data_IF_727074906324
#
_entry.id   IF_727074906324
#
_cell.length_a   1.000
_cell.length_b   1.000
_cell.length_c   1.000
_cell.angle_alpha   90.00
_cell.angle_beta   90.00
_cell.angle_gamma   90.00
#
_symmetry.space_group_name_H-M   'P 1'
#
loop_
_entity.id
_entity.type
_entity.pdbx_description
1 polymer ?
#
# COMPACT_ATOMS: atom_id res chain seq x y z
N UNK A 1 17.66 -0.99 6.98
CA UNK A 1 16.87 -1.70 6.42
C UNK A 1 16.21 -3.18 6.87
N UNK A 2 16.76 -4.39 7.68
CA UNK A 2 16.27 -5.08 8.10
C UNK A 2 15.17 -4.66 9.14
N UNK A 3 15.54 -3.91 10.10
CA UNK A 3 14.17 -3.07 11.12
C UNK A 3 13.32 -2.33 9.93
N UNK A 4 13.42 -1.91 9.16
CA UNK A 4 12.63 -0.92 8.53
C UNK A 4 11.68 -2.06 8.47
N UNK A 5 11.82 -3.40 7.40
CA UNK A 5 11.22 -3.93 7.38
C UNK A 5 10.51 -4.96 8.49
N UNK A 6 10.89 -5.15 9.46
CA UNK A 6 10.58 -5.59 10.41
C UNK A 6 9.50 -4.83 10.96
N UNK A 7 9.15 -3.65 11.16
CA UNK A 7 8.47 -2.83 11.87
C UNK A 7 6.60 -2.91 10.91
N UNK A 8 7.15 -2.84 9.15
CA UNK A 8 6.28 -2.80 8.70
C UNK A 8 4.91 -3.39 9.09
N UNK A 9 5.38 -4.81 9.46
CA UNK A 9 3.82 -5.44 10.03
C UNK A 9 3.17 -5.06 11.37
N UNK A 10 4.06 -4.36 12.07
CA UNK A 10 3.76 -4.01 13.46
C UNK A 10 2.34 -2.38 13.01
N UNK A 11 3.02 -1.55 12.54
CA UNK A 11 1.54 -0.34 11.51
C UNK A 11 0.47 -1.47 11.34
N UNK A 12 0.48 -2.83 10.62
CA UNK A 12 -0.75 -3.32 10.35
C UNK A 12 -1.71 -3.93 11.85
N UNK A 13 -0.68 -4.14 12.91
CA UNK A 13 -1.34 -4.52 14.06
C UNK A 13 -1.78 -3.54 15.30
N UNK A 14 -0.96 -2.18 14.64
CA UNK A 14 -1.53 -0.86 15.41
C UNK A 14 -3.11 -0.38 14.67
N UNK A 15 -2.88 -0.47 13.11
CA UNK A 15 -4.25 0.21 12.10
C UNK A 15 -5.52 -1.26 12.82
N UNK A 16 -5.23 -2.51 13.02
CA UNK A 16 -6.10 -3.15 13.39
C UNK A 16 -6.97 -3.15 15.16
N UNK A 17 -6.00 -2.26 16.10
CA UNK A 17 -5.74 -2.61 17.53
C UNK A 17 -7.22 -1.12 17.21
N UNK A 18 -6.72 0.10 16.31
CA UNK A 18 -7.37 1.65 16.62
C UNK A 18 -8.56 1.48 16.14
N UNK A 19 -8.51 0.59 14.99
CA UNK A 19 -9.86 0.04 14.81
C UNK A 19 -10.73 -0.70 15.32
N UNK A 20 -10.34 -0.99 16.39
CA UNK A 20 -10.90 -1.81 17.63
C UNK A 20 -11.42 -1.62 18.60
N UNK A 21 -10.20 -0.42 19.25
CA UNK A 21 -10.87 0.60 20.06
C UNK A 21 -11.87 1.69 19.58
N UNK A 22 -11.49 1.93 18.44
CA UNK A 22 -12.69 3.29 18.15
C UNK A 22 -14.05 2.82 18.14
N UNK A 23 -14.39 1.17 17.49
CA UNK A 23 -15.78 0.51 17.76
C UNK A 23 -15.86 0.52 19.25
N UNK A 24 -15.22 -0.05 20.20
CA UNK A 24 -15.30 -0.45 21.68
C UNK A 24 -15.89 1.17 22.40
N UNK A 25 -15.22 2.15 21.90
CA UNK A 25 -15.51 3.81 22.53
C UNK A 25 -16.66 4.42 21.82
N UNK A 26 -17.44 3.44 20.75
CA UNK A 26 -19.17 3.98 20.36
C UNK A 26 -19.12 5.90 19.68
N UNK A 27 -17.45 6.24 20.15
CA UNK A 27 -17.17 7.77 19.11
C UNK A 27 -16.65 7.34 18.16
N UNK A 28 -17.06 7.16 16.96
CA UNK A 28 -16.24 7.50 16.12
C UNK A 28 -16.37 8.86 15.32
N UNK A 29 -15.50 10.35 15.37
CA UNK A 29 -15.32 11.13 14.74
C UNK A 29 -15.38 11.28 13.45
N UNK A 30 -15.47 12.33 13.02
CA UNK A 30 -15.38 12.53 11.22
C UNK A 30 -13.67 12.52 10.81
N UNK A 31 -13.43 13.33 11.76
CA UNK A 31 -11.69 13.81 12.27
C UNK A 31 -10.95 13.05 12.64
N UNK A 32 -11.46 12.08 13.20
CA UNK A 32 -10.89 10.83 13.44
C UNK A 32 -10.61 9.84 12.38
N UNK A 33 -11.43 9.48 11.34
CA UNK A 33 -11.78 8.78 10.07
C UNK A 33 -10.59 9.30 9.13
N UNK A 34 -10.56 10.82 9.32
CA UNK A 34 -9.69 11.19 8.39
C UNK A 34 -7.94 10.93 8.57
N UNK A 35 -7.81 10.97 10.08
CA UNK A 35 -6.83 11.16 10.54
C UNK A 35 -6.05 9.47 10.66
N UNK A 36 -7.14 8.39 10.88
CA UNK A 36 -6.58 6.84 10.39
C UNK A 36 -6.18 6.86 8.96
N UNK A 37 -6.99 7.10 8.13
CA UNK A 37 -6.70 7.45 6.58
C UNK A 37 -5.79 7.59 6.26
N UNK A 38 -5.00 8.88 6.22
CA UNK A 38 -3.53 9.55 6.52
C UNK A 38 -2.53 8.57 7.32
N UNK A 39 -2.81 7.54 8.21
CA UNK A 39 -1.91 7.01 8.80
C UNK A 39 -1.59 5.58 8.19
N UNK A 40 -3.06 5.30 7.35
CA UNK A 40 -3.01 4.15 6.86
C UNK A 40 -2.16 4.49 5.21
N UNK A 41 -2.28 5.46 4.89
CA UNK A 41 -1.79 6.11 3.49
C UNK A 41 0.02 5.36 3.79
N UNK A 42 0.34 6.59 5.12
CA UNK A 42 1.46 6.53 5.16
C UNK A 42 2.27 5.13 5.75
N UNK A 43 1.57 4.56 6.42
CA UNK A 43 2.22 3.31 6.65
C UNK A 43 2.29 2.09 5.72
N UNK A 44 1.36 2.19 4.69
CA UNK A 44 1.11 0.94 3.99
C UNK A 44 1.50 1.38 1.82
N UNK A 45 1.37 2.94 1.90
CA UNK A 45 1.53 3.16 0.84
C UNK A 45 3.30 4.10 0.94
N UNK A 46 3.45 5.34 1.88
CA UNK A 46 4.51 5.75 1.68
C UNK A 46 5.75 5.16 2.15
N UNK A 47 5.42 4.42 3.55
CA UNK A 47 7.09 3.40 4.04
C UNK A 47 7.22 2.01 3.37
N UNK A 48 6.27 1.60 2.15
CA UNK A 48 6.79 0.35 1.32
C UNK A 48 7.64 1.22 -0.22
N UNK A 49 7.07 2.30 -0.49
CA UNK A 49 7.85 3.25 -1.46
C UNK A 49 9.03 3.59 -1.19
N UNK A 50 9.19 4.09 0.41
CA UNK A 50 10.40 4.65 1.34
C UNK A 50 11.69 3.15 0.98
N UNK A 51 11.02 2.25 0.97
CA UNK A 51 12.03 1.36 1.80
C UNK A 51 12.67 0.56 0.22
N UNK A 52 11.62 0.46 -0.67
CA UNK A 52 12.07 0.20 -2.27
C UNK A 52 12.74 1.32 -2.55
N UNK A 53 12.64 2.64 -2.62
CA UNK A 53 13.95 3.50 -2.83
C UNK A 53 15.33 3.50 -1.97
N UNK A 54 15.03 2.76 -0.81
CA UNK A 54 16.08 2.74 0.32
C UNK A 54 16.66 1.57 -0.71
N UNK A 55 15.99 0.76 -0.94
CA UNK A 55 16.55 -0.93 -1.14
C UNK A 55 17.44 -0.68 -2.68
N UNK A 56 17.28 0.34 -3.87
CA UNK A 56 18.10 0.64 -4.63
C UNK A 56 17.45 0.99 -5.86
N UNK A 57 15.94 0.79 -6.01
CA UNK A 57 15.05 1.87 -6.83
C UNK A 57 15.40 3.28 -7.01
N UNK A 58 16.35 4.04 -7.70
CA UNK A 58 16.52 5.05 -7.18
C UNK A 58 16.91 5.94 -8.74
N UNK A 59 16.32 5.27 -9.51
CA UNK A 59 16.50 5.85 -11.57
C UNK A 59 15.41 6.81 -11.43
N UNK A 60 15.32 8.16 -12.50
CA UNK A 60 14.15 9.05 -12.53
C UNK A 60 12.85 8.03 -12.47
N UNK A 61 12.63 7.86 -13.26
CA UNK A 61 11.55 6.67 -13.68
C UNK A 61 11.22 5.69 -12.40
N UNK A 62 12.10 4.83 -11.46
CA UNK A 62 11.54 4.34 -10.48
C UNK A 62 10.65 5.07 -9.33
N UNK A 63 11.38 6.20 -9.36
CA UNK A 63 10.64 7.48 -8.36
C UNK A 63 9.95 7.62 -8.95
N UNK A 64 9.10 7.70 -10.42
CA UNK A 64 7.98 8.20 -10.49
C UNK A 64 6.75 6.81 -10.24
N UNK A 65 7.26 5.91 -10.90
CA UNK A 65 6.59 5.03 -10.52
C UNK A 65 6.32 4.33 -8.65
N UNK A 66 7.49 4.71 -8.12
CA UNK A 66 6.65 4.56 -6.83
C UNK A 66 5.87 5.66 -5.84
N UNK A 67 5.96 6.79 -6.94
CA UNK A 67 4.92 8.14 -6.52
C UNK A 67 3.65 7.66 -6.97
N UNK A 68 3.50 7.36 -8.25
CA UNK A 68 2.07 6.63 -8.71
C UNK A 68 1.72 5.88 -7.74
N UNK A 69 2.32 4.86 -6.92
CA UNK A 69 1.83 4.08 -6.33
C UNK A 69 1.40 4.28 -5.27
N UNK A 70 2.12 5.47 -4.58
CA UNK A 70 1.39 6.03 -3.28
C UNK A 70 0.25 6.62 -3.84
N UNK A 71 0.52 7.57 -5.24
CA UNK A 71 -1.19 8.18 -4.97
C UNK A 71 -2.10 7.08 -5.88
N UNK A 72 -1.36 6.36 -6.00
CA UNK A 72 -3.19 5.28 -5.97
C UNK A 72 -3.65 4.68 -4.42
N UNK A 73 -2.53 4.46 -4.02
CA UNK A 73 -3.33 4.14 -2.46
C UNK A 73 -4.05 5.48 -1.64
N UNK A 74 -3.50 6.68 -1.78
CA UNK A 74 -4.13 7.90 -1.61
C UNK A 74 -5.41 7.43 -2.44
N UNK A 75 -5.61 7.75 -3.83
CA UNK A 75 -6.87 7.73 -4.80
C UNK A 75 -7.68 6.48 -3.88
N UNK A 76 -7.71 5.42 -3.36
CA UNK A 76 -8.35 4.44 -3.30
C UNK A 76 -8.77 5.00 -1.81
N UNK A 77 -8.06 5.22 -0.80
CA UNK A 77 -8.72 5.78 0.98
C UNK A 77 -9.23 6.78 0.24
N UNK A 78 -9.16 8.20 -0.13
CA UNK A 78 -10.18 8.78 -0.52
C UNK A 78 -11.51 8.59 -0.81
N UNK A 79 -11.62 7.43 -1.85
CA UNK A 79 -12.66 6.89 -2.28
C UNK A 79 -13.34 5.88 -1.07
N UNK A 80 -12.36 5.21 -0.71
CA UNK A 80 -13.16 4.45 0.63
C UNK A 80 -13.90 5.27 1.76
N UNK A 81 -13.17 6.83 2.11
CA UNK A 81 -13.78 7.57 3.02
C UNK A 81 -15.24 8.36 2.09
N UNK A 82 -14.96 8.47 1.23
CA UNK A 82 -16.37 8.82 0.15
C UNK A 82 -17.48 8.02 0.46
N UNK A 83 -17.27 6.79 0.17
CA UNK A 83 -18.25 5.58 -0.53
C UNK A 83 -19.02 5.06 1.63
N UNK A 84 -18.05 5.55 2.80
CA UNK A 84 -18.32 5.12 3.67
C UNK A 84 -19.42 6.73 4.41
N UNK A 85 -18.82 7.68 3.63
CA UNK A 85 -19.72 8.61 4.06
C UNK A 85 -21.43 8.33 3.16
N UNK A 86 -21.09 7.88 1.91
CA UNK A 86 -22.48 8.23 1.35
C UNK A 86 -23.32 6.98 0.97
N UNK A 87 -22.71 5.59 1.49
CA UNK A 87 -23.68 4.79 1.77
C UNK A 87 -24.85 4.41 2.49
N UNK A 88 -26.27 4.18 1.89
CA UNK A 88 -27.24 4.09 2.73
C UNK A 88 -26.77 2.80 3.25
N UNK A 89 -27.58 3.08 5.00
CA UNK A 89 -27.90 1.65 5.71
C UNK A 89 -29.13 1.36 5.39
N UNK A 90 -28.72 -0.14 4.43
CA UNK A 90 -29.81 -1.08 4.91
C UNK A 90 -30.36 -1.95 5.95
N UNK A 91 -31.54 -1.83 6.42
CA UNK A 91 -32.48 -2.58 7.55
C UNK A 91 -31.33 -3.63 7.68
N UNK A 92 -30.54 -4.51 6.85
CA UNK A 92 -30.27 -5.55 6.74
C UNK A 92 -28.55 -5.62 7.66
N UNK A 93 -27.61 -4.91 7.50
CA UNK A 93 -26.58 -4.25 8.01
C UNK A 93 -25.45 -5.61 7.32
N UNK A 94 -25.61 -5.50 6.18
CA UNK A 94 -24.40 -6.76 5.14
C UNK A 94 -24.24 -6.38 3.92
N UNK A 95 -22.75 -5.59 4.22
CA UNK A 95 -21.97 -5.25 2.67
C UNK A 95 -21.70 -6.12 1.91
N UNK A 96 -22.23 -6.67 0.84
CA UNK A 96 -21.92 -7.97 0.15
C UNK A 96 -20.86 -8.14 -0.48
N UNK A 97 -19.90 -6.85 -0.67
CA UNK A 97 -18.66 -6.61 -2.17
C UNK A 97 -17.69 -6.13 -1.14
N UNK A 98 -16.13 -6.36 -1.26
CA UNK A 98 -15.53 -5.60 -1.33
C UNK A 98 -14.78 -4.77 -2.57
N UNK A 99 -14.91 -4.05 -3.10
CA UNK A 99 -14.28 -3.16 -4.23
C UNK A 99 -12.57 -3.11 -4.07
N UNK A 100 -11.96 -3.74 -4.62
CA UNK A 100 -10.51 -3.83 -4.62
C UNK A 100 -9.91 -4.58 -3.08
N UNK A 101 -8.65 -5.09 -3.24
CA UNK A 101 -7.31 -5.72 -2.29
C UNK A 101 -7.50 -4.96 -1.49
N UNK A 102 -7.78 -5.22 0.01
CA UNK A 102 -7.26 -4.09 0.90
C UNK A 102 -5.82 -3.71 0.81
N UNK A 103 -5.67 -2.70 1.68
CA UNK A 103 -4.42 -1.83 1.99
C UNK A 103 -3.00 -2.53 2.58
N UNK A 104 -3.60 -3.59 3.43
CA UNK A 104 -2.58 -4.82 3.97
C UNK A 104 -2.22 -5.50 2.57
N UNK A 105 -2.51 -5.67 1.91
CA UNK A 105 -1.81 -6.19 0.20
C UNK A 105 -0.73 -5.77 -0.02
N UNK A 106 -0.18 -4.29 0.42
CA UNK A 106 1.08 -3.96 0.90
C UNK A 106 1.97 -4.85 1.33
N UNK A 107 1.93 -5.73 2.21
CA UNK A 107 2.52 -6.79 3.14
C UNK A 107 3.22 -7.50 2.24
N UNK A 108 2.22 -8.23 0.96
CA UNK A 108 3.02 -8.99 0.34
C UNK A 108 4.15 -8.41 -0.63
N UNK A 109 4.22 -7.07 -0.95
CA UNK A 109 5.32 -6.60 -1.46
C UNK A 109 6.94 -6.06 -0.98
N UNK A 110 6.13 -5.92 0.76
CA UNK A 110 7.15 -5.56 1.71
C UNK A 110 7.90 -6.81 1.90
N UNK A 111 6.93 -8.32 2.16
CA UNK A 111 7.58 -9.62 2.09
C UNK A 111 8.49 -9.97 0.95
N UNK A 112 8.42 -9.36 -0.44
CA UNK A 112 9.14 -9.78 -1.00
C UNK A 112 10.16 -8.98 -0.99
N UNK A 113 10.36 -8.05 -0.53
CA UNK A 113 11.47 -6.89 -0.77
C UNK A 113 12.49 -7.56 1.01
N UNK A 114 11.50 -8.26 1.69
CA UNK A 114 12.37 -8.30 2.69
C UNK A 114 12.99 -9.89 1.87
N UNK A 115 12.55 -10.51 1.32
CA UNK A 115 13.20 -11.67 0.52
C UNK A 115 14.33 -11.32 -0.38
N UNK A 116 14.44 -10.20 -0.95
CA UNK A 116 15.76 -9.36 -1.26
C UNK A 116 16.48 -9.39 -0.64
N UNK A 117 16.42 -8.48 0.67
CA UNK A 117 17.59 -8.55 1.15
C UNK A 117 18.19 -9.54 2.41
N UNK A 118 16.93 -10.61 2.51
CA UNK A 118 18.10 -12.07 3.23
C UNK A 118 18.78 -12.81 1.74
N UNK A 119 18.21 -12.50 1.14
CA UNK A 119 19.01 -12.75 -0.46
C UNK A 119 20.27 -12.27 -0.81
N UNK A 120 20.39 -11.20 0.00
CA UNK A 120 21.52 -10.03 -0.55
C UNK A 120 21.21 -9.29 -1.81
N UNK A 121 20.18 -9.47 -2.77
CA UNK A 121 20.13 -8.78 -3.75
C UNK A 121 19.27 -6.96 -3.45
N UNK A 122 20.55 -6.74 -3.14
CA UNK A 122 20.33 -5.07 -2.82
C UNK A 122 21.23 -3.72 -3.75
N UNK A 123 20.72 -2.83 -3.61
CA UNK A 123 21.43 -1.99 -4.67
C UNK A 123 21.78 -2.21 -6.52
N UNK A 124 23.09 -2.98 -6.82
CA UNK A 124 22.94 -3.24 -8.01
C UNK A 124 23.32 -4.34 -8.11
N UNK A 125 22.63 -5.48 -7.40
CA UNK A 125 22.44 -6.66 -7.60
C UNK A 125 20.46 -6.85 -7.25
N UNK A 126 19.82 -5.54 -7.45
CA UNK A 126 18.01 -5.40 -7.51
C UNK A 126 18.06 -6.94 -8.96
N UNK A 127 16.88 -7.70 -8.49
CA UNK A 127 16.80 -8.82 -9.52
C UNK A 127 15.93 -8.14 -10.65
N UNK A 128 16.38 -8.47 -11.66
CA UNK A 128 16.04 -7.69 -13.32
C UNK A 128 16.82 -6.87 -13.75
N UNK A 129 17.64 -7.05 -12.85
CA UNK A 129 18.61 -4.94 -13.18
C UNK A 129 18.00 -4.24 -13.67
N UNK A 130 18.84 -2.89 -14.91
CA UNK A 130 18.22 -2.22 -15.01
C UNK A 130 17.77 -2.44 -16.81
N UNK A 131 17.00 -1.71 -17.45
CA UNK A 131 16.12 -1.86 -18.40
C UNK A 131 16.42 -0.43 -19.13
N UNK A 132 16.80 -0.37 -20.18
CA UNK A 132 17.58 0.91 -21.04
C UNK A 132 18.93 1.65 -19.76
N UNK A 133 19.52 0.77 -19.78
CA UNK A 133 20.77 1.48 -18.94
C UNK A 133 21.75 2.32 -19.84
N UNK A 134 21.73 4.06 -19.32
CA UNK A 134 22.17 4.49 -19.85
C UNK A 134 21.25 5.58 -20.82
N UNK A 135 20.32 5.50 -20.55
CA UNK A 135 19.51 6.64 -21.66
C UNK A 135 18.77 7.48 -20.06
N UNK A 136 17.79 8.46 -20.48
CA UNK A 136 16.70 8.95 -20.10
C UNK A 136 15.36 8.08 -18.92
N UNK A 137 14.96 6.80 -20.06
CA UNK A 137 14.34 5.74 -19.35
C UNK A 137 15.10 5.20 -18.99
N UNK A 138 15.75 5.03 -18.57
CA UNK A 138 16.90 3.94 -17.09
C UNK A 138 15.73 3.96 -16.39
N UNK A 139 15.07 2.30 -15.82
CA UNK A 139 14.46 1.77 -14.85
C UNK A 139 14.53 0.43 -14.26
N UNK A 140 14.53 0.06 -13.05
CA UNK A 140 14.32 -1.29 -12.61
C UNK A 140 12.80 -2.32 -13.08
N UNK A 141 13.07 -3.03 -14.03
CA UNK A 141 11.38 -3.84 -13.56
C UNK A 141 10.56 -4.08 -12.73
N UNK A 142 11.70 -4.03 -11.79
CA UNK A 142 10.82 -4.17 -10.00
C UNK A 142 10.16 -3.48 -9.87
N UNK A 143 10.29 -1.81 -10.00
CA UNK A 143 9.48 -1.00 -10.08
C UNK A 143 8.17 -1.39 -10.52
N UNK A 144 7.46 -2.28 -11.67
CA UNK A 144 6.40 -2.31 -12.76
C UNK A 144 5.31 -3.24 -11.19
N UNK A 145 6.43 -4.02 -9.75
CA UNK A 145 5.51 -4.67 -9.78
C UNK A 145 4.39 -3.79 -8.62
N UNK A 146 4.98 -2.57 -8.27
CA UNK A 146 4.35 -1.40 -7.22
C UNK A 146 3.55 -0.72 -8.67
N UNK A 147 3.51 -0.14 -9.04
CA UNK A 147 3.06 0.43 -10.19
C UNK A 147 1.59 -1.25 -10.45
N UNK A 148 1.76 -2.11 -10.79
CA UNK A 148 0.61 -3.52 -10.66
C UNK A 148 -0.11 -3.49 -9.96
N UNK A 149 0.73 -3.81 -8.49
CA UNK A 149 0.10 -3.22 -6.87
C UNK A 149 -0.80 -2.02 -7.00
N UNK A 150 -0.45 -0.88 -7.33
CA UNK A 150 -1.44 0.41 -7.09
C UNK A 150 -2.09 0.29 -8.41
N UNK A 151 -2.00 -0.18 -9.51
CA UNK A 151 -3.87 -0.50 -10.35
C UNK A 151 -4.26 -1.43 -9.46
N UNK A 152 -4.34 -2.76 -9.15
CA UNK A 152 -5.18 -3.29 -8.44
C UNK A 152 -5.59 -2.75 -7.68
N UNK A 153 -5.02 -2.29 -6.44
CA UNK A 153 -5.52 -1.28 -5.39
C UNK A 153 -6.85 -0.87 -5.93
N UNK A 154 -6.49 0.30 -6.72
CA UNK A 154 -7.19 1.32 -7.72
C UNK A 154 -9.00 0.44 -8.94
N UNK A 155 -8.29 -0.72 -8.57
CA UNK A 155 -9.35 -1.80 -10.08
C UNK A 155 -10.57 -2.07 -9.27
N UNK A 156 -11.61 -1.15 -10.09
CA UNK A 156 -12.86 -1.85 -9.79
C UNK A 156 -13.53 -2.78 -10.29
N UNK A 157 -12.34 -3.64 -10.29
CA UNK A 157 -12.90 -4.95 -11.44
C UNK A 157 -12.88 -6.05 -10.88
N UNK A 158 -11.67 -6.59 -9.65
CA UNK A 158 -12.14 -7.29 -8.67
C UNK A 158 -12.61 -7.15 -7.62
N UNK A 159 -13.96 -7.78 -7.50
CA UNK A 159 -14.90 -8.38 -6.42
C UNK A 159 -14.03 -9.18 -5.66
N UNK A 160 -14.06 -9.26 -4.34
CA UNK A 160 -13.47 -10.42 -3.57
C UNK A 160 -14.67 -10.68 -2.67
N UNK A 161 -15.26 -12.25 -2.79
CA UNK A 161 -16.74 -12.28 -2.31
C UNK A 161 -15.78 -12.42 -0.76
N UNK A 162 -16.43 -11.85 0.17
CA UNK A 162 -16.51 -12.57 1.96
C UNK A 162 -16.72 -13.98 2.26
N UNK A 163 -15.78 -14.52 2.95
CA UNK A 163 -16.48 -16.22 3.99
C UNK A 163 -17.67 -15.38 4.98
#
# INVERSE_FOLDING_TARGET
>A
MYLALFFLPFGLFFDFMDGKVARWRKKSSLMGQELDSLADLISFGVAPASAAYALGLRTPLDRLLLTFFVLCGLTRLARFNVTVAVLPKDASGKSQYFEGTPIPTSLATDSVMAYWIYTGAVLDKLPLGTLFAGSFLEFHPVALLFVVHGCLMTSRRIRIPKP
#
